data_IF_120891996683
#
_entry.id   IF_120891996683
#
_cell.length_a   1.000
_cell.length_b   1.000
_cell.length_c   1.000
_cell.angle_alpha   90.00
_cell.angle_beta   90.00
_cell.angle_gamma   90.00
#
_symmetry.space_group_name_H-M   'P 1'
#
loop_
_entity.id
_entity.type
_entity.pdbx_description
1 polymer ?
#
# COMPACT_ATOMS: atom_id res chain seq x y z
N UNK A 1 -5.56 -16.92 1.86
CA UNK A 1 -4.46 -16.40 1.50
C UNK A 1 -4.37 -14.72 2.75
N UNK A 2 -3.81 -14.69 3.70
CA UNK A 2 -4.52 -13.88 4.95
C UNK A 2 -4.08 -12.69 4.69
N UNK A 3 -5.48 -11.90 4.02
CA UNK A 3 -5.35 -10.41 4.14
C UNK A 3 -4.98 -9.84 5.19
N UNK A 4 -3.83 -9.07 5.53
CA UNK A 4 -3.42 -8.51 6.96
C UNK A 4 -4.26 -7.55 7.60
N UNK A 5 -5.56 -8.03 7.55
CA UNK A 5 -6.06 -7.05 8.78
C UNK A 5 -5.71 -7.15 10.01
N UNK A 6 -4.68 -5.85 10.47
CA UNK A 6 -4.52 -5.61 11.80
C UNK A 6 -5.31 -5.53 12.35
N UNK A 7 -5.91 -5.83 13.62
CA UNK A 7 -6.68 -5.51 14.51
C UNK A 7 -5.51 -4.84 15.60
N UNK A 8 -5.60 -3.63 15.71
CA UNK A 8 -4.84 -3.12 17.08
C UNK A 8 -5.83 -3.26 17.97
N UNK A 9 -5.81 -2.99 19.46
CA UNK A 9 -6.32 -2.95 20.67
C UNK A 9 -6.03 -1.06 20.94
N UNK A 10 -6.49 -0.31 21.26
CA UNK A 10 -6.04 0.63 21.85
C UNK A 10 -6.69 0.91 23.22
N UNK A 11 -6.40 1.04 23.86
CA UNK A 11 -6.41 1.05 25.57
C UNK A 11 -5.90 3.06 26.20
N UNK A 12 -6.43 3.07 27.23
CA UNK A 12 -6.25 4.29 27.93
C UNK A 12 -6.29 6.11 27.27
N UNK A 13 -6.85 5.48 26.50
CA UNK A 13 -7.98 6.66 25.69
C UNK A 13 -8.87 7.61 26.27
N UNK A 14 -8.58 8.83 26.64
CA UNK A 14 -9.68 9.73 27.32
C UNK A 14 -11.10 9.33 27.25
N UNK A 15 -11.83 9.62 28.62
CA UNK A 15 -13.20 9.33 27.89
C UNK A 15 -13.99 10.60 27.48
N UNK A 16 -13.37 11.77 26.80
CA UNK A 16 -14.23 12.61 25.55
C UNK A 16 -13.67 12.02 24.40
N UNK A 17 -12.54 10.98 23.89
CA UNK A 17 -12.60 11.23 22.66
C UNK A 17 -13.62 10.27 21.98
N UNK A 18 -13.29 11.28 20.99
CA UNK A 18 -14.57 10.56 19.79
C UNK A 18 -14.03 9.49 18.34
N UNK A 19 -14.59 9.03 18.08
CA UNK A 19 -13.86 7.70 17.10
C UNK A 19 -13.50 8.64 15.74
N UNK A 20 -14.06 9.89 15.79
CA UNK A 20 -13.17 10.76 14.61
C UNK A 20 -12.16 11.01 15.20
N UNK A 21 -12.11 11.77 16.53
CA UNK A 21 -10.27 12.39 16.89
C UNK A 21 -9.74 10.83 16.92
N UNK A 22 -10.18 9.95 17.38
CA UNK A 22 -9.54 8.29 17.11
C UNK A 22 -8.92 8.47 15.88
N UNK A 23 -9.47 8.23 15.03
CA UNK A 23 -9.51 8.06 13.71
C UNK A 23 -8.27 8.70 13.13
N UNK A 24 -8.04 10.26 13.32
CA UNK A 24 -7.01 11.00 12.77
C UNK A 24 -5.72 10.82 13.46
N UNK A 25 -5.96 10.50 14.30
CA UNK A 25 -4.50 10.58 15.59
C UNK A 25 -4.23 8.84 14.68
N UNK A 26 -5.16 7.75 14.23
CA UNK A 26 -4.73 6.85 14.12
C UNK A 26 -4.12 6.71 12.68
N UNK A 27 -4.68 7.93 11.60
CA UNK A 27 -3.97 7.80 10.39
C UNK A 27 -2.94 7.63 9.97
N UNK A 28 -1.68 7.99 10.88
CA UNK A 28 -0.55 8.11 11.35
C UNK A 28 0.12 6.97 10.75
N UNK A 29 -0.23 6.08 11.19
CA UNK A 29 0.08 4.26 11.41
C UNK A 29 -0.55 3.47 10.17
N UNK A 30 -1.96 3.85 9.61
CA UNK A 30 -2.13 3.62 8.07
C UNK A 30 -4.36 4.04 8.03
N UNK A 31 -4.20 3.61 7.01
CA UNK A 31 -6.26 4.15 7.11
C UNK A 31 -6.59 3.25 8.00
N UNK A 32 -7.49 3.81 8.75
CA UNK A 32 -7.87 2.87 9.58
C UNK A 32 -9.30 2.92 8.65
N UNK A 33 -10.08 1.36 9.33
CA UNK A 33 -10.97 1.00 7.96
C UNK A 33 -12.10 1.40 9.21
N UNK A 34 -11.98 0.46 10.03
CA UNK A 34 -13.53 0.85 11.16
C UNK A 34 -12.74 0.83 12.25
N UNK A 35 -13.37 1.88 13.34
CA UNK A 35 -13.01 2.21 14.79
C UNK A 35 -14.44 1.87 15.29
N UNK A 36 -14.45 1.04 16.11
CA UNK A 36 -14.92 0.84 17.63
C UNK A 36 -14.83 1.16 19.10
N UNK A 37 -15.83 2.63 19.46
CA UNK A 37 -15.42 2.53 20.99
C UNK A 37 -16.80 1.96 21.70
N UNK A 38 -15.78 0.83 23.15
CA UNK A 38 -16.67 0.14 23.63
C UNK A 38 -17.74 1.39 24.76
N UNK A 39 -18.67 1.47 24.60
CA UNK A 39 -19.37 1.94 25.82
C UNK A 39 -19.56 1.29 26.50
N UNK A 40 -19.85 1.57 28.33
CA UNK A 40 -20.45 0.85 28.85
C UNK A 40 -21.63 1.38 29.01
N UNK A 41 -22.93 0.08 29.82
CA UNK A 41 -24.12 0.03 30.13
C UNK A 41 -25.33 1.75 30.49
N UNK A 42 -24.22 2.59 30.93
CA UNK A 42 -24.08 3.65 31.38
C UNK A 42 -24.08 5.07 30.06
N UNK A 43 -23.74 4.32 28.62
CA UNK A 43 -23.73 5.27 27.68
C UNK A 43 -22.50 5.71 27.74
N UNK A 44 -21.45 5.66 28.68
CA UNK A 44 -19.99 6.55 28.46
C UNK A 44 -19.16 5.27 28.17
N UNK A 45 -18.16 6.24 27.04
CA UNK A 45 -16.83 5.59 26.67
C UNK A 45 -16.05 4.91 27.78
N UNK A 46 -15.31 3.68 27.25
CA UNK A 46 -14.80 2.97 28.52
C UNK A 46 -13.41 3.35 28.19
N UNK A 47 -13.41 3.83 27.19
CA UNK A 47 -11.34 4.52 26.79
C UNK A 47 -10.71 3.62 25.86
N UNK A 48 -11.56 2.50 24.93
CA UNK A 48 -11.07 1.42 24.62
C UNK A 48 -11.44 0.97 23.22
N UNK A 49 -10.88 0.48 22.49
CA UNK A 49 -11.69 0.06 21.09
C UNK A 49 -10.83 -0.64 20.11
N UNK A 50 -11.47 -1.91 19.89
CA UNK A 50 -10.60 -2.50 18.79
C UNK A 50 -10.67 -1.64 17.46
N UNK A 51 -9.10 -1.53 17.04
CA UNK A 51 -9.37 -0.33 15.78
C UNK A 51 -8.84 -1.62 14.52
N UNK A 52 -9.54 -1.25 13.63
CA UNK A 52 -8.71 -2.18 12.08
C UNK A 52 -8.39 -1.38 10.86
N UNK A 53 -7.20 -0.93 11.00
CA UNK A 53 -6.24 -0.69 10.32
C UNK A 53 -5.97 -1.42 8.90
N UNK A 54 -6.42 -1.11 7.98
CA UNK A 54 -6.34 -1.15 6.58
C UNK A 54 -4.89 -1.68 5.95
N UNK A 55 -4.59 -2.39 4.89
CA UNK A 55 -3.07 -2.10 4.34
C UNK A 55 -3.03 -0.41 3.73
N UNK A 56 -2.06 -0.37 4.38
CA UNK A 56 -1.61 1.66 4.14
C UNK A 56 -1.69 1.53 2.33
N UNK A 57 -1.13 0.05 1.73
CA UNK A 57 -1.00 0.27 0.49
C UNK A 57 -2.00 0.33 -0.95
N UNK A 58 -3.16 0.41 -0.17
CA UNK A 58 -4.53 -0.04 -1.05
C UNK A 58 -4.51 1.47 -2.41
N UNK A 59 -4.06 0.60 -3.71
CA UNK A 59 -4.61 1.84 -4.59
C UNK A 59 -2.95 2.41 -5.39
N UNK A 60 -1.92 2.31 -4.22
CA UNK A 60 -0.50 2.72 -4.62
C UNK A 60 0.38 2.03 -4.79
N UNK A 61 0.03 0.60 -5.56
CA UNK A 61 0.54 -0.55 -5.96
C UNK A 61 0.67 -0.61 -7.01
N UNK A 62 1.68 -0.91 -8.07
CA UNK A 62 2.02 -1.07 -9.03
C UNK A 62 2.46 -2.35 -9.04
N UNK A 63 1.97 -3.04 -10.37
CA UNK A 63 2.54 -4.31 -10.82
C UNK A 63 3.46 -4.10 -12.23
N UNK A 64 4.65 -4.45 -12.21
CA UNK A 64 5.33 -4.69 -13.47
C UNK A 64 5.91 -5.93 -14.05
N UNK A 65 5.57 -6.72 -15.30
CA UNK A 65 6.08 -7.50 -15.25
C UNK A 65 6.50 -7.66 -16.89
N UNK A 66 7.06 -8.57 -17.06
CA UNK A 66 7.90 -8.57 -18.71
C UNK A 66 9.25 -7.40 -18.58
N UNK A 67 9.36 -7.65 -17.48
CA UNK A 67 11.19 -6.47 -17.15
C UNK A 67 12.29 -7.80 -17.72
N UNK A 68 13.11 -6.68 -18.54
CA UNK A 68 14.56 -8.12 -18.81
C UNK A 68 15.31 -8.02 -16.96
N UNK A 69 15.98 -9.49 -17.70
CA UNK A 69 16.70 -9.60 -15.95
C UNK A 69 17.61 -9.04 -15.75
N UNK A 70 18.20 -8.02 -16.54
CA UNK A 70 18.75 -7.02 -16.37
C UNK A 70 18.39 -5.85 -15.30
N UNK A 71 17.25 -5.42 -15.51
CA UNK A 71 16.47 -4.30 -14.84
C UNK A 71 16.71 -4.40 -13.17
N UNK A 72 17.32 -3.35 -12.54
CA UNK A 72 17.69 -3.46 -11.01
C UNK A 72 16.32 -2.53 -10.52
N UNK A 73 15.77 -2.35 -9.42
CA UNK A 73 15.29 -1.93 -8.56
C UNK A 73 15.35 -0.55 -8.52
N UNK A 74 16.56 0.48 -8.52
CA UNK A 74 16.95 1.29 -8.75
C UNK A 74 16.29 1.94 -10.51
N UNK A 75 16.65 1.30 -11.70
CA UNK A 75 16.16 1.68 -13.22
C UNK A 75 14.32 1.74 -12.87
N UNK A 76 14.00 0.83 -12.11
CA UNK A 76 12.66 1.51 -12.20
C UNK A 76 11.81 2.23 -11.22
N UNK A 77 12.43 2.45 -10.06
CA UNK A 77 12.72 3.84 -9.20
C UNK A 77 12.67 5.19 -9.92
N UNK A 78 13.88 4.96 -10.91
CA UNK A 78 14.00 6.35 -12.20
C UNK A 78 13.18 6.86 -12.87
N UNK A 79 12.51 5.35 -13.65
CA UNK A 79 11.64 5.48 -14.68
C UNK A 79 10.46 5.45 -14.26
N UNK A 80 9.70 5.15 -12.91
CA UNK A 80 8.37 5.35 -11.90
C UNK A 80 8.28 7.19 -11.57
N UNK A 81 9.60 7.07 -11.01
CA UNK A 81 9.57 9.04 -10.36
C UNK A 81 9.57 9.94 -11.64
N UNK A 82 8.71 9.42 -12.71
CA UNK A 82 8.51 10.72 -13.59
C UNK A 82 6.76 10.65 -13.60
N UNK A 83 6.16 9.56 -12.65
CA UNK A 83 4.47 9.01 -12.43
C UNK A 83 4.48 9.52 -11.27
N UNK A 84 5.25 9.77 -10.64
CA UNK A 84 4.87 10.31 -8.89
C UNK A 84 5.90 9.67 -8.19
N UNK A 85 5.93 9.80 -7.06
CA UNK A 85 6.57 9.36 -6.16
C UNK A 85 6.58 8.04 -5.36
N UNK A 86 8.17 7.79 -5.69
CA UNK A 86 8.16 5.89 -5.55
C UNK A 86 8.56 5.79 -3.89
N UNK A 87 7.87 5.23 -3.32
CA UNK A 87 7.79 5.09 -1.67
C UNK A 87 9.14 3.74 -1.83
N UNK A 88 8.57 2.99 -2.40
CA UNK A 88 9.71 1.93 -2.14
C UNK A 88 9.39 1.08 -3.81
N UNK A 89 10.36 -0.24 -4.22
CA UNK A 89 10.36 -1.02 -5.64
C UNK A 89 10.82 -2.44 -4.53
N UNK A 90 10.21 -3.43 -4.82
CA UNK A 90 10.15 -4.30 -5.04
C UNK A 90 10.48 -5.32 -5.84
N UNK A 91 11.64 -5.99 -6.13
CA UNK A 91 11.80 -7.07 -7.29
C UNK A 91 11.45 -8.22 -6.88
N UNK A 92 10.87 -9.37 -7.51
CA UNK A 92 10.48 -10.67 -7.44
C UNK A 92 11.44 -11.18 -7.49
N UNK A 93 12.83 -11.60 -6.93
CA UNK A 93 13.82 -12.51 -7.45
C UNK A 93 13.22 -14.38 -7.35
N UNK A 94 13.59 -14.69 -8.19
CA UNK A 94 13.62 -16.76 -8.25
C UNK A 94 14.31 -17.03 -7.28
N UNK A 95 14.11 -17.81 -7.02
CA UNK A 95 15.04 -18.88 -5.75
C UNK A 95 16.57 -19.29 -6.50
N UNK A 96 16.68 -19.40 -7.55
CA UNK A 96 18.04 -19.18 -8.61
C UNK A 96 18.69 -18.00 -9.08
N UNK A 97 18.34 -16.47 -8.20
CA UNK A 97 18.44 -15.73 -7.95
C UNK A 97 18.45 -14.89 -9.23
N UNK A 98 17.80 -15.30 -10.47
CA UNK A 98 17.19 -14.66 -11.52
C UNK A 98 15.81 -14.05 -11.19
N UNK A 99 15.49 -12.62 -11.34
CA UNK A 99 14.77 -11.77 -11.77
C UNK A 99 13.60 -12.84 -12.47
N UNK A 100 12.48 -12.82 -11.89
CA UNK A 100 11.34 -13.61 -12.65
C UNK A 100 10.59 -12.82 -13.71
N UNK A 101 11.09 -11.94 -13.73
CA UNK A 101 10.93 -10.31 -14.77
C UNK A 101 9.66 -9.76 -14.18
N UNK A 102 9.57 -9.78 -12.92
CA UNK A 102 8.15 -9.15 -12.17
C UNK A 102 8.76 -8.14 -10.93
N UNK A 103 7.95 -7.10 -10.87
CA UNK A 103 8.15 -6.56 -9.86
C UNK A 103 7.00 -5.27 -9.23
N UNK A 104 6.99 -5.35 -8.14
CA UNK A 104 5.93 -4.48 -7.35
C UNK A 104 6.40 -2.61 -7.32
N UNK A 105 5.96 -1.79 -7.58
CA UNK A 105 6.53 -0.32 -6.93
C UNK A 105 5.29 0.20 -6.04
N UNK A 106 5.64 0.74 -4.90
CA UNK A 106 5.11 1.53 -4.25
C UNK A 106 5.23 2.70 -4.33
N UNK A 107 3.81 3.86 -5.26
CA UNK A 107 3.89 4.84 -5.19
C UNK A 107 3.29 5.68 -3.72
N UNK A 108 3.39 7.34 -2.92
CA UNK A 108 2.97 8.24 -2.63
C UNK A 108 1.23 8.35 -2.74
N UNK A 109 0.95 8.37 -3.80
CA UNK A 109 -0.63 8.62 -4.38
C UNK A 109 -0.97 7.76 -5.47
N UNK A 110 -2.33 7.03 -5.33
CA UNK A 110 -2.89 6.42 -6.25
C UNK A 110 -3.08 7.31 -7.67
N UNK A 111 -2.79 8.56 -7.85
CA UNK A 111 -2.20 9.16 -9.17
C UNK A 111 -1.25 8.61 -9.38
N UNK A 112 -0.42 8.49 -9.03
CA UNK A 112 1.33 8.07 -9.75
C UNK A 112 0.95 7.07 -9.91
N UNK A 113 0.22 5.63 -9.44
CA UNK A 113 -0.24 4.38 -10.15
C UNK A 113 -1.32 4.56 -11.30
N UNK A 114 -1.83 5.48 -11.21
CA UNK A 114 -2.68 5.58 -12.58
C UNK A 114 -2.10 6.37 -13.64
N UNK A 115 -1.13 7.43 -13.17
CA UNK A 115 -0.35 8.25 -14.51
C UNK A 115 1.09 6.97 -15.15
N UNK A 116 1.67 5.74 -14.10
CA UNK A 116 2.02 5.13 -14.26
C UNK A 116 1.39 4.10 -15.28
N UNK A 117 0.40 3.67 -14.96
CA UNK A 117 0.13 2.48 -16.04
C UNK A 117 -0.41 3.17 -17.25
N UNK A 118 -0.51 4.48 -17.13
CA UNK A 118 -1.04 5.02 -18.55
C UNK A 118 0.38 5.20 -19.86
N UNK A 119 1.28 6.25 -18.83
CA UNK A 119 2.44 5.83 -19.53
C UNK A 119 3.35 5.02 -20.06
N UNK A 120 3.54 3.71 -18.67
CA UNK A 120 4.46 2.54 -19.08
C UNK A 120 4.11 1.29 -19.18
N UNK A 121 2.51 1.46 -19.30
CA UNK A 121 2.08 0.18 -20.00
C UNK A 121 2.81 -0.12 -21.73
N UNK A 122 2.90 -1.10 -21.69
CA UNK A 122 3.40 -1.48 -22.95
C UNK A 122 4.80 -0.38 -23.61
N UNK A 123 5.58 -0.06 -22.76
CA UNK A 123 6.96 0.89 -23.01
C UNK A 123 7.62 0.00 -23.33
N UNK A 124 8.55 0.11 -24.29
CA UNK A 124 9.68 -0.55 -25.12
C UNK A 124 11.00 -0.10 -24.10
N UNK A 125 11.33 -1.14 -23.03
CA UNK A 125 12.38 -1.14 -22.22
C UNK A 125 13.48 -2.08 -22.82
N UNK A 126 14.46 -1.81 -23.04
CA UNK A 126 15.90 -2.66 -23.84
C UNK A 126 15.41 -3.73 -24.29
N UNK A 127 14.17 -3.40 -25.42
CA UNK A 127 13.80 -4.29 -26.49
C UNK A 127 12.53 -4.95 -25.89
N UNK A 128 11.97 -4.83 -24.65
CA UNK A 128 10.93 -5.54 -24.27
C UNK A 128 9.72 -4.73 -23.91
N UNK A 129 8.61 -5.02 -24.05
CA UNK A 129 7.79 -4.12 -23.66
C UNK A 129 7.49 -4.70 -22.05
N UNK A 130 7.01 -3.51 -21.33
CA UNK A 130 6.92 -3.40 -20.08
C UNK A 130 5.00 -3.75 -19.95
N UNK A 131 4.87 -4.42 -18.91
CA UNK A 131 3.55 -4.97 -18.67
C UNK A 131 3.15 -3.85 -17.19
N UNK A 132 2.89 -2.95 -17.54
CA UNK A 132 2.20 -2.23 -16.01
C UNK A 132 0.80 -2.03 -16.02
N UNK A 133 0.60 -2.20 -14.38
CA UNK A 133 -0.85 -2.73 -13.94
C UNK A 133 -0.97 -2.51 -12.36
N UNK A 134 -2.23 -1.93 -12.78
CA UNK A 134 -3.02 -1.53 -10.59
C UNK A 134 -2.54 -3.00 -9.97
N UNK A 135 -1.84 -3.44 -9.32
CA UNK A 135 -1.90 -4.49 -8.15
C UNK A 135 -3.31 -4.16 -7.13
N UNK A 136 -4.05 -4.88 -8.06
CA UNK A 136 -5.51 -5.18 -7.17
C UNK A 136 -5.34 -6.10 -6.15
N UNK A 137 -4.41 -7.10 -6.23
CA UNK A 137 -4.52 -7.94 -5.22
C UNK A 137 -4.49 -7.40 -3.51
N UNK A 138 -5.11 -7.06 -3.01
CA UNK A 138 -5.13 -7.55 -1.43
C UNK A 138 -6.66 -7.66 -1.37
N UNK A 139 -6.51 -8.92 -1.38
CA UNK A 139 -7.95 -9.64 -1.18
C UNK A 139 -7.80 -10.91 -0.38
#
# INVERSE_FOLDING_TARGET
MASQEKCVYVGNLDWTITEDELGDHMKAVGPVVSVEIMTRHDGKSKGCGPLRVGPRDKGRLVYVGNLPWRTAWQDLKDLFRECGEVIRVDIAEGWDGRSKGFATVLFEDEEGTAKAIEKFNEYDFQGRKLLVREDKFVQ
#
